data_IF_230945193311
#
_entry.id   IF_230945193311
#
_cell.length_a   1.000
_cell.length_b   1.000
_cell.length_c   1.000
_cell.angle_alpha   90.00
_cell.angle_beta   90.00
_cell.angle_gamma   90.00
#
_symmetry.space_group_name_H-M   'P 1'
#
loop_
_entity.id
_entity.type
_entity.pdbx_description
1 polymer ?
#
# COMPACT_ATOMS: atom_id res chain seq x y z
N UNK A 1 -10.89 -5.46 -0.55
CA UNK A 1 -9.76 -4.83 -0.01
C UNK A 1 -9.00 -4.94 -1.24
N UNK A 2 -7.61 -3.59 -1.61
CA UNK A 2 -6.42 -3.80 -2.59
C UNK A 2 -5.81 -3.92 -1.83
N UNK A 3 -4.11 -4.73 -2.13
CA UNK A 3 -3.47 -4.96 -1.48
C UNK A 3 -2.04 -5.47 -2.56
N UNK A 4 -1.12 -4.44 -2.55
CA UNK A 4 0.39 -3.85 -3.45
C UNK A 4 1.38 -3.84 -2.90
N UNK A 5 2.43 -4.75 -3.47
CA UNK A 5 3.89 -4.41 -2.78
C UNK A 5 4.85 -3.56 -3.45
N UNK A 6 4.08 -2.61 -4.10
CA UNK A 6 4.86 -1.87 -4.38
C UNK A 6 5.79 -1.73 -5.31
N UNK A 7 5.84 -2.77 -5.83
CA UNK A 7 7.13 -3.53 -7.07
C UNK A 7 8.23 -3.96 -6.49
N UNK A 8 8.04 -4.63 -5.16
CA UNK A 8 8.76 -5.42 -4.80
C UNK A 8 8.88 -6.79 -5.29
N UNK A 9 9.33 -7.59 -5.80
CA UNK A 9 9.27 -8.94 -6.14
C UNK A 9 9.38 -10.07 -5.05
N UNK A 10 10.59 -10.18 -4.10
CA UNK A 10 10.61 -11.00 -3.60
C UNK A 10 9.49 -10.53 -2.14
N UNK A 11 9.89 -9.46 -1.93
CA UNK A 11 8.61 -9.23 -0.58
C UNK A 11 7.22 -9.23 -0.86
N UNK A 12 6.74 -9.37 -2.44
CA UNK A 12 5.44 -10.41 -2.89
C UNK A 12 5.21 -11.39 -1.98
N UNK A 13 6.12 -12.57 -1.97
CA UNK A 13 6.25 -13.61 -1.87
C UNK A 13 5.67 -13.80 -0.44
N UNK A 14 6.63 -13.18 0.84
CA UNK A 14 6.51 -13.20 1.90
C UNK A 14 4.54 -12.55 2.63
N UNK A 15 4.44 -11.23 2.03
CA UNK A 15 2.95 -10.80 1.81
C UNK A 15 1.87 -12.32 1.51
N UNK A 16 2.16 -12.94 0.43
CA UNK A 16 1.09 -13.97 -0.32
C UNK A 16 1.23 -14.93 0.75
N UNK A 17 2.29 -15.40 1.82
CA UNK A 17 2.25 -16.37 2.29
C UNK A 17 2.24 -16.03 3.94
N UNK A 18 1.87 -14.80 4.19
CA UNK A 18 1.35 -14.36 5.62
C UNK A 18 -0.34 -14.59 5.23
N UNK A 19 -0.83 -14.05 4.20
CA UNK A 19 -2.45 -13.90 3.87
C UNK A 19 -3.12 -15.24 3.41
N UNK A 20 -2.62 -16.04 3.38
CA UNK A 20 -2.68 -17.97 2.96
C UNK A 20 -2.40 -18.14 4.64
N UNK A 21 -2.02 -17.62 5.38
CA UNK A 21 -2.46 -18.38 6.75
C UNK A 21 -3.55 -17.49 7.74
N UNK A 22 -4.35 -16.84 6.94
CA UNK A 22 -5.31 -15.94 7.53
C UNK A 22 -6.83 -16.86 7.15
N UNK A 23 -7.77 -16.30 8.09
CA UNK A 23 -9.01 -16.91 7.82
C UNK A 23 -9.34 -16.44 6.24
N UNK A 24 -10.41 -17.38 5.67
CA UNK A 24 -10.81 -17.22 4.02
C UNK A 24 -11.87 -15.87 3.98
N UNK A 25 -12.48 -15.64 5.18
CA UNK A 25 -13.26 -14.55 5.33
C UNK A 25 -13.00 -13.05 5.27
N UNK A 26 -11.83 -12.87 5.64
CA UNK A 26 -10.79 -12.16 5.74
C UNK A 26 -10.20 -11.42 4.42
N UNK A 27 -10.04 -12.89 3.75
CA UNK A 27 -8.97 -12.85 2.40
C UNK A 27 -9.70 -12.71 1.18
N UNK A 28 -10.91 -13.10 1.34
CA UNK A 28 -11.41 -13.30 -0.04
C UNK A 28 -11.61 -12.49 -0.74
N UNK A 29 -11.79 -11.54 -0.79
CA UNK A 29 -12.11 -10.37 -1.63
C UNK A 29 -11.26 -9.21 -1.71
N UNK A 30 -9.69 -10.04 -1.21
CA UNK A 30 -8.84 -9.05 -1.48
C UNK A 30 -8.52 -9.34 -2.72
N UNK A 31 -8.24 -8.01 -3.50
CA UNK A 31 -7.78 -7.99 -4.99
C UNK A 31 -6.34 -7.53 -5.18
N UNK A 32 -5.47 -8.34 -5.27
CA UNK A 32 -4.18 -8.53 -5.34
C UNK A 32 -3.48 -7.83 -6.47
N UNK A 33 -2.20 -6.97 -6.42
CA UNK A 33 -1.60 -6.21 -7.20
C UNK A 33 -0.12 -6.38 -7.28
N UNK A 34 0.70 -7.63 -7.74
CA UNK A 34 1.73 -7.90 -7.75
C UNK A 34 2.07 -8.40 -8.47
N UNK A 35 3.65 -8.15 -8.22
CA UNK A 35 4.48 -7.16 -7.34
C UNK A 35 3.82 -5.27 -7.84
N UNK A 36 2.95 -5.42 -8.68
CA UNK A 36 2.24 -3.95 -8.58
C UNK A 36 3.30 -3.05 -8.91
N UNK A 37 2.88 -1.64 -9.17
CA UNK A 37 3.87 -0.55 -9.33
C UNK A 37 4.27 0.32 -8.10
N UNK A 38 5.16 0.88 -8.08
CA UNK A 38 5.83 1.25 -7.00
C UNK A 38 5.14 3.06 -7.07
N UNK A 39 3.98 3.44 -5.69
CA UNK A 39 4.04 4.84 -5.67
C UNK A 39 4.75 5.27 -5.28
N UNK A 40 4.58 6.80 -6.39
CA UNK A 40 5.66 7.78 -5.75
C UNK A 40 5.24 9.19 -5.02
N UNK A 41 4.22 8.46 -4.47
CA UNK A 41 3.39 9.75 -3.59
C UNK A 41 1.94 9.54 -3.01
N UNK A 42 1.54 10.48 -2.17
CA UNK A 42 -0.45 10.62 -2.11
C UNK A 42 -0.59 9.01 -1.02
N UNK A 43 0.25 8.50 -0.19
CA UNK A 43 0.28 7.88 0.94
C UNK A 43 1.70 7.61 1.75
N UNK A 44 1.82 7.75 3.05
CA UNK A 44 3.20 7.69 3.42
C UNK A 44 4.61 6.62 3.64
N UNK A 45 3.63 5.26 2.56
CA UNK A 45 4.15 4.17 2.35
C UNK A 45 5.44 4.86 1.16
N UNK A 46 4.77 5.62 0.67
CA UNK A 46 5.90 6.28 -0.64
C UNK A 46 7.24 6.59 0.20
N UNK A 47 7.15 7.26 1.05
CA UNK A 47 8.73 7.44 1.69
C UNK A 47 9.76 6.65 1.93
N UNK A 48 9.43 4.94 2.15
CA UNK A 48 9.87 3.97 2.49
C UNK A 48 10.39 3.50 1.19
N UNK A 49 9.41 3.08 0.03
CA UNK A 49 9.62 2.69 -1.63
C UNK A 49 10.83 3.70 -1.71
N UNK A 50 10.82 4.64 -1.62
CA UNK A 50 11.67 5.52 -2.59
C UNK A 50 12.76 5.34 -1.95
N UNK A 51 13.20 4.91 -0.99
CA UNK A 51 14.79 4.57 -0.01
C UNK A 51 14.83 2.83 -0.10
N UNK A 52 13.79 2.37 -0.79
CA UNK A 52 14.09 0.65 -1.11
C UNK A 52 13.89 0.41 0.59
N UNK A 53 12.99 0.18 0.99
CA UNK A 53 12.15 -0.44 2.15
C UNK A 53 10.84 -1.01 1.85
N UNK A 54 10.74 -2.08 2.12
CA UNK A 54 9.48 -2.90 1.24
C UNK A 54 8.72 -2.20 2.12
N UNK A 55 7.79 -1.86 1.37
CA UNK A 55 6.48 -1.44 1.96
C UNK A 55 5.32 -1.70 1.27
N UNK A 56 3.68 -1.79 1.93
CA UNK A 56 2.50 -2.55 1.35
C UNK A 56 1.62 -1.26 1.16
N UNK A 57 1.20 -1.55 0.21
CA UNK A 57 -0.50 -0.84 0.32
C UNK A 57 -1.55 -1.39 0.29
N UNK A 58 -1.98 -1.02 1.78
CA UNK A 58 -3.85 -1.81 1.98
C UNK A 58 -4.74 -0.74 1.72
N UNK A 59 -5.52 -0.94 0.51
CA UNK A 59 -6.36 0.14 0.81
C UNK A 59 -7.84 -0.57 0.90
N UNK A 60 -8.61 0.18 1.54
CA UNK A 60 -10.07 -0.02 1.96
C UNK A 60 -10.98 0.27 0.85
N UNK A 61 -12.12 -0.20 0.65
CA UNK A 61 -13.19 -0.73 -0.60
C UNK A 61 -13.22 0.66 -1.12
N UNK A 62 -13.25 1.22 -2.39
CA UNK A 62 -13.57 2.45 -2.83
C UNK A 62 -15.34 2.71 -3.28
N UNK A 63 -14.77 3.07 -1.72
CA UNK A 63 -17.08 3.50 -1.89
C UNK A 63 -17.06 5.14 -2.03
N UNK A 64 -16.63 5.30 -3.23
CA UNK A 64 -17.16 6.55 -3.82
C UNK A 64 -16.31 7.79 -3.35
N UNK A 65 -14.98 6.95 -2.22
CA UNK A 65 -13.87 7.94 -1.39
C UNK A 65 -13.63 8.97 -2.76
N UNK A 66 -13.11 8.92 -3.43
CA UNK A 66 -12.07 10.19 -4.56
C UNK A 66 -12.93 10.72 -5.28
N UNK A 67 -14.37 10.33 -6.17
CA UNK A 67 -15.09 11.76 -6.46
C UNK A 67 -16.03 12.06 -5.63
N UNK A 68 -16.40 11.59 -4.07
CA UNK A 68 -17.42 12.03 -3.43
C UNK A 68 -17.00 12.47 -2.03
N UNK A 69 -16.52 11.77 -1.19
CA UNK A 69 -16.04 12.68 0.27
C UNK A 69 -14.75 12.57 0.64
N UNK A 70 -13.58 12.45 -0.37
CA UNK A 70 -12.56 12.83 0.17
C UNK A 70 -12.43 13.96 -0.10
N UNK A 71 -11.62 14.82 1.05
CA UNK A 71 -11.08 15.98 0.79
C UNK A 71 -12.23 17.57 0.49
N UNK A 72 -13.74 16.66 1.20
CA UNK A 72 -15.13 17.72 1.38
C UNK A 72 -15.31 17.49 2.38
N UNK A 73 -16.08 18.89 2.97
CA UNK A 73 -16.74 18.58 3.75
C UNK A 73 -18.27 17.45 4.18
N UNK A 74 -18.21 16.38 3.66
CA UNK A 74 -18.76 15.12 3.46
C UNK A 74 -17.58 14.33 4.21
N UNK A 75 -16.59 14.22 4.08
CA UNK A 75 -15.67 13.15 4.94
C UNK A 75 -16.00 13.06 6.65
N UNK A 76 -17.48 12.38 7.11
CA UNK A 76 -17.68 12.50 8.20
C UNK A 76 -18.08 11.32 8.82
N UNK A 77 -17.91 10.93 10.10
CA UNK A 77 -18.14 9.65 11.09
C UNK A 77 -19.55 8.96 10.13
N UNK A 78 -20.59 9.33 9.90
CA UNK A 78 -21.32 8.59 9.27
C UNK A 78 -21.39 7.98 7.93
N UNK A 79 -20.13 8.27 7.07
CA UNK A 79 -19.53 7.35 6.08
C UNK A 79 -18.94 5.91 6.90
N UNK A 80 -18.49 5.96 7.38
CA UNK A 80 -18.20 4.86 7.99
C UNK A 80 -18.87 3.44 8.30
N UNK A 81 -18.37 2.62 7.57
CA UNK A 81 -19.12 1.33 7.47
C UNK A 81 -18.32 0.27 8.25
N UNK A 82 -18.82 0.43 9.75
CA UNK A 82 -18.38 -0.06 10.76
C UNK A 82 -18.03 -1.77 10.58
N UNK A 83 -18.80 -2.86 9.82
CA UNK A 83 -18.47 -4.51 9.55
C UNK A 83 -16.78 -4.18 8.57
N UNK A 84 -16.84 -3.27 7.43
CA UNK A 84 -15.54 -3.41 6.71
C UNK A 84 -14.62 -1.94 7.80
N UNK A 85 -14.77 -1.42 8.67
CA UNK A 85 -13.81 -1.03 9.50
C UNK A 85 -13.55 -2.14 10.59
N UNK A 86 -14.08 -3.22 10.85
CA UNK A 86 -13.76 -3.73 11.81
C UNK A 86 -12.74 -5.32 10.92
N UNK A 87 -13.68 -5.77 9.65
CA UNK A 87 -12.90 -6.33 9.05
C UNK A 87 -11.56 -6.01 8.47
N UNK A 88 -10.98 -4.93 8.37
CA UNK A 88 -9.79 -3.91 7.74
C UNK A 88 -9.02 -3.83 8.72
N UNK A 89 -9.58 -3.74 10.42
CA UNK A 89 -8.64 -3.64 11.21
C UNK A 89 -7.87 -5.07 11.64
N UNK A 90 -8.55 -6.11 12.03
CA UNK A 90 -8.72 -7.48 12.06
C UNK A 90 -7.55 -7.80 11.22
N UNK A 91 -7.65 -7.29 9.47
CA UNK A 91 -6.97 -7.68 8.68
C UNK A 91 -5.46 -7.44 8.80
N UNK A 92 -5.45 -6.24 9.09
CA UNK A 92 -3.95 -5.19 9.24
C UNK A 92 -3.70 -5.82 10.93
N UNK A 93 -3.93 -6.14 11.60
CA UNK A 93 -3.65 -6.64 12.90
C UNK A 93 -3.07 -8.36 13.11
N UNK A 94 -3.51 -8.88 11.98
CA UNK A 94 -2.80 -10.46 11.64
C UNK A 94 -1.78 -9.79 10.39
N UNK A 95 -1.59 -9.49 9.90
CA UNK A 95 -0.18 -8.89 8.70
C UNK A 95 0.41 -8.42 9.85
N UNK A 96 0.10 -7.49 10.62
CA UNK A 96 1.40 -6.75 11.29
C UNK A 96 1.89 -8.14 12.39
N UNK A 97 1.26 -8.98 12.85
CA UNK A 97 1.57 -9.95 13.63
C UNK A 97 2.43 -10.52 12.75
N UNK A 98 1.88 -11.00 11.47
CA UNK A 98 3.03 -12.13 10.98
C UNK A 98 4.11 -11.35 10.38
N UNK A 99 4.21 -10.24 10.41
CA UNK A 99 5.39 -9.51 9.84
C UNK A 99 6.15 -9.50 11.18
N UNK A 100 5.19 -9.56 12.20
CA UNK A 100 6.55 -9.29 13.35
C UNK A 100 7.06 -10.54 13.62
N UNK A 101 6.91 -11.52 13.20
CA UNK A 101 7.19 -12.71 13.57
C UNK A 101 8.20 -12.87 12.45
N UNK A 102 8.66 -12.59 11.69
CA UNK A 102 9.14 -12.72 10.27
C UNK A 102 11.01 -12.70 10.40
N UNK A 103 11.54 -13.78 10.76
CA UNK A 103 12.71 -13.89 11.40
C UNK A 103 13.56 -13.41 10.34
N UNK A 104 13.49 -13.78 8.69
CA UNK A 104 13.81 -12.90 7.52
C UNK A 104 14.18 -12.13 7.57
N UNK A 105 15.19 -11.35 6.74
CA UNK A 105 15.07 -10.08 6.32
C UNK A 105 14.64 -9.94 5.28
N UNK A 106 13.57 -8.86 5.06
CA UNK A 106 12.67 -9.04 3.44
C UNK A 106 13.49 -8.93 2.26
N UNK A 107 13.57 -9.29 1.41
CA UNK A 107 13.71 -8.81 -0.14
C UNK A 107 13.50 -7.36 -0.64
N UNK A 108 15.22 -6.87 -1.06
CA UNK A 108 14.47 -5.36 -1.46
C UNK A 108 14.70 -5.12 -3.27
N UNK A 109 14.84 -6.65 -3.77
CA UNK A 109 14.52 -6.67 -5.06
C UNK A 109 13.73 -6.25 -6.10
N UNK A 110 13.81 -4.67 -6.56
CA UNK A 110 12.44 -4.38 -7.02
C UNK A 110 12.49 -4.76 -8.70
N UNK A 111 11.27 -4.57 -8.82
CA UNK A 111 10.81 -4.43 -10.26
C UNK A 111 11.93 -3.62 -11.66
N UNK A 112 12.14 -4.24 -12.47
CA UNK A 112 13.02 -4.14 -13.69
C UNK A 112 12.35 -3.69 -14.66
N UNK A 113 11.26 -3.81 -14.82
CA UNK A 113 10.42 -4.30 -16.36
C UNK A 113 8.92 -3.09 -15.51
N UNK A 114 8.49 -2.05 -16.39
CA UNK A 114 7.39 -1.99 -15.87
C UNK A 114 6.79 -1.32 -17.04
N UNK A 115 5.10 -1.19 -17.02
CA UNK A 115 4.22 -1.10 -18.01
C UNK A 115 3.92 0.30 -18.80
N UNK A 116 4.36 -0.09 -20.06
CA UNK A 116 4.44 1.07 -20.93
C UNK A 116 3.12 1.92 -20.90
N UNK A 117 3.43 3.57 -20.61
CA UNK A 117 2.21 4.64 -20.54
C UNK A 117 1.70 4.53 -22.10
N UNK A 118 0.48 3.84 -22.09
CA UNK A 118 0.06 4.06 -23.54
C UNK A 118 -0.15 5.48 -24.08
N UNK A 119 -0.36 6.73 -23.54
CA UNK A 119 -0.44 7.62 -24.09
C UNK A 119 0.77 8.70 -23.94
N UNK A 120 1.87 8.14 -23.48
CA UNK A 120 3.55 8.98 -23.25
C UNK A 120 4.13 8.05 -24.03
N UNK A 121 3.91 6.80 -24.30
CA UNK A 121 5.12 6.10 -24.80
C UNK A 121 5.73 5.89 -24.01
N UNK A 122 6.53 6.05 -22.59
CA UNK A 122 7.45 6.19 -22.16
C UNK A 122 6.92 4.74 -20.77
N UNK A 123 7.94 3.95 -20.96
CA UNK A 123 8.23 3.17 -19.66
C UNK A 123 8.13 3.99 -18.09
N UNK A 124 6.90 3.47 -16.88
CA UNK A 124 8.00 3.99 -15.82
C UNK A 124 8.83 3.86 -14.80
N UNK A 125 9.52 4.30 -14.02
CA UNK A 125 10.35 4.03 -13.15
C UNK A 125 10.44 4.06 -11.80
N UNK A 126 11.18 3.14 -11.00
CA UNK A 126 11.50 3.68 -9.84
C UNK A 126 11.43 4.99 -9.34
N UNK A 127 10.10 5.66 -8.15
CA UNK A 127 10.22 7.10 -7.86
C UNK A 127 11.43 7.44 -7.40
N UNK A 128 11.76 8.57 -7.70
CA UNK A 128 12.79 9.53 -6.84
C UNK A 128 12.65 9.57 -5.80
N UNK A 129 13.25 9.55 -4.46
CA UNK A 129 12.53 10.79 -3.49
C UNK A 129 12.89 11.81 -3.53
N UNK A 130 11.89 12.45 -2.74
CA UNK A 130 11.70 14.28 -2.95
C UNK A 130 12.07 14.81 -1.51
N UNK A 131 13.00 15.84 -1.54
CA UNK A 131 13.16 16.86 -0.21
C UNK A 131 11.52 16.97 0.45
N UNK A 132 11.11 17.04 1.75
CA UNK A 132 10.25 17.21 2.98
C UNK A 132 9.79 18.74 1.91
N UNK A 133 8.86 19.40 1.74
CA UNK A 133 8.27 20.78 1.15
C UNK A 133 8.56 21.76 2.49
N UNK A 134 8.37 21.28 3.93
CA UNK A 134 8.30 21.69 5.18
C UNK A 134 10.00 21.81 5.65
N UNK A 135 10.46 22.51 6.19
CA UNK A 135 11.70 22.43 6.83
C UNK A 135 11.40 22.98 8.43
N UNK A 136 11.54 21.81 9.57
CA UNK A 136 11.31 21.90 10.30
C UNK A 136 11.95 23.16 11.43
N UNK A 137 13.28 22.96 10.35
CA UNK A 137 14.20 24.76 11.51
C UNK A 137 13.71 26.30 11.20
N UNK A 138 12.25 26.08 10.08
CA UNK A 138 11.25 27.16 10.16
C UNK A 138 10.16 27.55 11.01
N UNK A 139 9.93 26.51 11.71
CA UNK A 139 8.89 26.80 12.72
C UNK A 139 9.59 26.60 14.10
N UNK A 140 10.67 27.01 14.94
CA UNK A 140 11.44 27.17 15.80
C UNK A 140 11.34 28.92 15.91
#
# INVERSE_FOLDING_TARGET
VNVSSQGYIGASGYLASWLSGLPVELTEEIAFDFPGTPGGGGSDYASFVCYGAPAFSLRALNWSYSPYTWHTNRDTFDKVVFADLRNNATLYAMLAYMASEEEARMPRDRRTVFPVNPTTGQAAAWPECQASRRNWSQRR
#
